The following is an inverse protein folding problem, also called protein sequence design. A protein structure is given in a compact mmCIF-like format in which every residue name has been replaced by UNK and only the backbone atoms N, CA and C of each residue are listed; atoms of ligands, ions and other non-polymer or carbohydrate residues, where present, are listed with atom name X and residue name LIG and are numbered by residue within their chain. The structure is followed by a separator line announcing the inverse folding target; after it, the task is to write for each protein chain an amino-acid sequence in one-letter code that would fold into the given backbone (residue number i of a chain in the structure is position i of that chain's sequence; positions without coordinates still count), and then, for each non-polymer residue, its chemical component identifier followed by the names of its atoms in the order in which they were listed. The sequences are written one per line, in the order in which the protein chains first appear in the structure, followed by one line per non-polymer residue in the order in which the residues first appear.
data_IF_631799044357
#
_entry.id   IF_631799044357
#
_cell.length_a   1.000
_cell.length_b   1.000
_cell.length_c   1.000
_cell.angle_alpha   90.00
_cell.angle_beta   90.00
_cell.angle_gamma   90.00
#
_symmetry.space_group_name_H-M   'P 1'
#
loop_
_entity.id
_entity.type
_entity.pdbx_description
1 polymer ?
#
# COMPACT_ATOMS: atom_id res chain seq x y z
N UNK A 1 -14.48 -3.72 -5.48
CA UNK A 1 -14.20 -2.52 -5.57
C UNK A 1 -13.65 -1.61 -4.52
N UNK A 2 -12.79 -1.38 -4.49
CA UNK A 2 -11.89 -1.33 -3.16
C UNK A 2 -12.46 0.60 -2.59
N UNK A 3 -12.49 0.85 -1.71
CA UNK A 3 -13.73 2.01 -0.83
C UNK A 3 -12.07 2.53 -0.37
N UNK A 4 -11.37 3.76 -1.33
CA UNK A 4 -10.83 4.27 -0.95
C UNK A 4 -11.45 6.12 -0.40
N UNK A 5 -10.46 6.33 1.14
CA UNK A 5 -11.06 7.28 1.81
C UNK A 5 -9.68 8.18 1.91
N UNK A 6 -9.00 9.40 1.32
CA UNK A 6 -7.81 10.27 1.16
C UNK A 6 -8.16 11.44 1.88
N UNK A 7 -7.28 11.77 2.52
CA UNK A 7 -6.74 13.17 3.29
C UNK A 7 -6.07 13.66 2.26
N UNK A 8 -5.08 13.38 1.55
CA UNK A 8 -4.33 14.01 0.29
C UNK A 8 -3.50 12.71 -0.63
N UNK A 9 -3.06 13.16 -1.67
CA UNK A 9 -2.89 12.14 -2.72
C UNK A 9 -1.68 11.12 -2.10
N UNK A 10 -1.82 9.92 -2.60
CA UNK A 10 -1.24 8.83 -2.37
C UNK A 10 0.44 9.03 -2.37
N UNK A 11 0.58 9.51 -3.41
CA UNK A 11 2.26 10.01 -3.58
C UNK A 11 3.07 10.96 -2.28
N UNK A 12 1.88 11.94 -1.34
CA UNK A 12 2.31 12.96 -0.85
C UNK A 12 2.49 11.96 0.78
N UNK A 13 2.02 11.16 0.70
CA UNK A 13 2.67 9.99 1.89
C UNK A 13 3.99 9.64 2.44
N UNK A 14 4.03 10.03 3.53
CA UNK A 14 5.59 9.90 3.76
C UNK A 14 5.34 8.92 5.56
N UNK A 15 6.83 8.31 5.69
CA UNK A 15 7.40 8.03 6.76
C UNK A 15 6.33 8.47 7.91
N UNK A 16 6.18 7.85 8.26
CA UNK A 16 4.85 8.08 10.34
C UNK A 16 3.86 8.08 9.73
N UNK A 17 3.15 8.65 8.27
CA UNK A 17 1.68 8.65 8.09
C UNK A 17 0.98 7.46 8.35
N UNK A 18 -0.26 7.56 9.44
CA UNK A 18 -0.95 6.36 9.19
C UNK A 18 -2.06 6.05 8.13
N UNK A 19 -1.88 4.86 7.84
CA UNK A 19 -3.08 4.40 7.23
C UNK A 19 -3.66 2.91 7.38
N UNK A 20 -5.04 2.73 7.03
CA UNK A 20 -5.99 1.70 7.48
C UNK A 20 -5.97 0.99 6.28
N UNK A 21 -5.79 -0.38 6.21
CA UNK A 21 -6.07 -1.32 5.52
C UNK A 21 -7.07 -2.60 6.24
N UNK A 22 -8.71 -2.53 5.41
CA UNK A 22 -9.54 -3.09 5.95
C UNK A 22 -9.95 -3.18 7.50
N UNK A 23 -9.91 -1.75 8.14
CA UNK A 23 -9.92 -1.23 9.33
C UNK A 23 -8.52 -1.25 10.23
N UNK A 24 -7.57 -2.13 10.10
CA UNK A 24 -6.65 -2.58 10.49
C UNK A 24 -5.48 -1.31 10.31
N UNK A 25 -4.86 -0.24 11.30
CA UNK A 25 -4.03 0.62 11.49
C UNK A 25 -2.53 0.17 10.82
N UNK A 26 -2.12 1.05 9.87
CA UNK A 26 -0.37 0.81 9.83
C UNK A 26 0.30 1.98 9.79
N UNK A 27 1.62 2.24 10.03
CA UNK A 27 2.06 3.55 9.88
C UNK A 27 3.27 3.24 8.10
N UNK A 28 3.10 4.04 7.73
CA UNK A 28 3.83 4.36 5.93
C UNK A 28 5.57 4.20 6.43
N UNK A 29 6.18 3.50 6.16
CA UNK A 29 7.67 3.23 6.05
C UNK A 29 8.14 3.98 5.26
N UNK A 30 7.91 3.68 3.83
CA UNK A 30 8.79 3.62 2.82
C UNK A 30 7.13 4.27 1.49
N UNK A 31 8.04 4.55 0.28
CA UNK A 31 6.84 5.06 -0.99
C UNK A 31 8.43 4.69 -1.94
N UNK A 32 8.02 3.14 -2.42
CA UNK A 32 8.91 2.82 -3.89
C UNK A 32 8.84 2.45 -4.95
N UNK A 33 9.44 2.88 -6.30
CA UNK A 33 8.52 2.53 -7.50
C UNK A 33 9.60 1.48 -7.79
N UNK A 34 8.43 -0.16 -7.90
CA UNK A 34 8.76 -1.35 -8.66
C UNK A 34 9.08 -1.16 -9.98
N UNK A 35 8.17 -0.49 -10.73
CA UNK A 35 8.35 -0.47 -12.47
C UNK A 35 8.22 0.47 -12.85
N UNK A 36 8.76 1.52 -13.47
CA UNK A 36 8.96 2.38 -14.17
C UNK A 36 8.20 2.21 -15.74
N UNK A 37 6.76 2.15 -16.56
CA UNK A 37 6.47 1.86 -17.66
C UNK A 37 6.54 3.09 -18.70
N UNK A 38 6.69 3.87 -18.13
CA UNK A 38 6.31 5.61 -18.74
C UNK A 38 6.76 6.45 -17.56
N UNK A 39 6.09 7.86 -18.07
CA UNK A 39 6.64 9.02 -17.59
C UNK A 39 5.00 9.25 -16.54
N UNK A 40 3.93 8.79 -17.09
CA UNK A 40 2.54 8.67 -16.56
C UNK A 40 1.94 7.41 -15.51
N UNK A 41 2.75 6.28 -16.01
CA UNK A 41 2.69 5.23 -15.74
C UNK A 41 3.60 4.20 -15.03
N UNK A 42 3.74 3.90 -13.43
CA UNK A 42 4.51 3.25 -12.50
C UNK A 42 3.72 2.54 -11.74
N UNK A 43 4.12 1.44 -11.48
CA UNK A 43 3.89 0.76 -10.37
C UNK A 43 4.54 1.20 -9.08
N UNK A 44 3.88 1.35 -7.89
CA UNK A 44 4.49 1.81 -6.59
C UNK A 44 4.34 1.18 -6.07
N UNK A 45 4.97 0.65 -4.53
CA UNK A 45 4.72 0.31 -3.51
C UNK A 45 4.91 1.31 -2.40
N UNK A 46 3.81 0.90 -1.70
CA UNK A 46 4.17 1.94 -0.27
C UNK A 46 4.22 0.73 0.95
N UNK A 47 5.01 0.71 1.23
CA UNK A 47 5.62 0.06 2.24
C UNK A 47 4.77 0.02 3.82
N UNK A 48 4.40 -0.73 4.69
CA UNK A 48 3.43 -0.08 5.89
C UNK A 48 3.85 -1.54 6.88
N UNK A 49 4.06 -0.94 7.65
CA UNK A 49 4.06 -1.95 8.92
C UNK A 49 3.13 -2.00 10.06
N UNK A 50 2.86 -3.21 10.76
CA UNK A 50 1.68 -3.22 12.02
C UNK A 50 2.66 -3.25 13.06
N UNK A 51 2.65 -2.14 13.93
CA UNK A 51 3.09 -2.16 15.11
C UNK A 51 2.98 -3.22 16.30
N UNK A 52 2.01 -3.65 16.49
CA UNK A 52 1.06 -4.46 16.89
C UNK A 52 1.63 -5.81 16.72
N UNK A 53 2.23 -6.46 15.61
CA UNK A 53 2.80 -7.57 15.32
C UNK A 53 3.77 -7.42 14.81
N UNK A 54 4.57 -6.25 14.56
CA UNK A 54 5.58 -6.71 13.76
C UNK A 54 5.76 -7.24 12.10
N UNK A 55 4.69 -7.01 11.67
CA UNK A 55 4.86 -7.84 10.46
C UNK A 55 4.91 -6.49 9.39
N UNK A 56 5.72 -6.36 8.40
CA UNK A 56 5.51 -6.02 6.83
C UNK A 56 4.47 -5.96 6.12
N UNK A 57 4.17 -4.92 5.65
CA UNK A 57 3.06 -5.15 4.04
C UNK A 57 3.46 -4.18 2.77
N UNK A 58 2.83 -4.30 1.95
CA UNK A 58 2.72 -3.69 0.93
C UNK A 58 1.89 -3.30 0.49
N UNK A 59 0.93 -1.84 0.13
CA UNK A 59 0.32 -1.52 -0.58
C UNK A 59 0.13 -1.25 -2.42
N UNK A 60 0.10 -2.39 -3.19
CA UNK A 60 1.02 -1.59 -4.57
C UNK A 60 -0.53 -0.84 -5.44
N UNK A 61 -0.04 -0.39 -6.68
CA UNK A 61 -0.80 0.25 -7.36
C UNK A 61 -0.05 0.65 -8.26
N UNK A 62 -1.09 1.37 -9.29
CA UNK A 62 -0.54 2.01 -10.98
C UNK A 62 -0.67 3.82 -10.60
N UNK A 63 0.26 4.54 -10.66
CA UNK A 63 0.17 5.87 -10.84
C UNK A 63 -0.60 6.74 -11.54
N UNK A 64 -1.41 5.58 -12.68
CA UNK A 64 -2.69 6.49 -13.28
C UNK A 64 -3.82 5.55 -12.81
N UNK A 65 -3.55 4.86 -12.17
CA UNK A 65 -5.57 4.04 -11.65
C UNK A 65 -5.12 3.73 -10.23
N UNK A 66 -4.97 4.27 -9.57
CA UNK A 66 -4.57 4.54 -7.79
C UNK A 66 -5.96 3.93 -7.34
N UNK A 67 -6.79 4.12 -7.34
CA UNK A 67 -7.75 3.59 -6.64
C UNK A 67 -8.74 2.33 -7.03
N UNK A 68 -8.35 1.70 -8.33
CA UNK A 68 -9.03 1.14 -8.95
C UNK A 68 -7.65 -0.05 -9.44
N UNK A 69 -6.46 0.22 -8.69
CA UNK A 69 -5.42 -1.05 -8.63
C UNK A 69 -5.18 -1.22 -7.90
N UNK A 70 -4.97 -1.04 -6.16
CA UNK A 70 -4.93 -1.21 -4.86
C UNK A 70 -4.70 -2.82 -4.84
N UNK A 71 -3.84 -3.68 -4.35
CA UNK A 71 -3.32 -4.93 -4.23
C UNK A 71 -2.80 -4.60 -2.92
N UNK A 72 -3.06 -5.80 -1.86
CA UNK A 72 -2.38 -5.77 -0.75
C UNK A 72 -1.48 -7.06 -0.19
N UNK A 73 -0.24 -6.74 -0.01
CA UNK A 73 0.82 -7.93 0.13
C UNK A 73 1.31 -7.93 1.38
N UNK A 74 1.82 -9.38 2.05
CA UNK A 74 2.35 -9.16 3.07
C UNK A 74 3.71 -9.67 2.91
N UNK A 75 4.60 -9.47 3.53
CA UNK A 75 6.16 -10.08 3.36
C UNK A 75 6.08 -11.61 4.50
N UNK A 76 6.44 -12.61 3.64
CA UNK A 76 6.47 -13.87 4.46
C UNK A 76 8.01 -13.86 4.47
N UNK A 77 8.17 -14.63 6.14
CA UNK A 77 9.66 -14.54 6.17
C UNK A 77 10.26 -13.33 5.51
N UNK A 78 11.84 -13.25 5.21
CA UNK A 78 12.46 -11.97 5.19
C UNK A 78 12.46 -11.84 3.80
N UNK A 79 11.77 -12.26 2.75
CA UNK A 79 12.12 -11.93 1.36
C UNK A 79 11.10 -11.83 0.31
N UNK A 80 9.93 -12.48 0.52
CA UNK A 80 8.58 -12.67 -0.21
C UNK A 80 7.60 -11.88 0.24
N UNK A 81 7.29 -11.29 -0.78
CA UNK A 81 6.11 -10.41 -1.10
C UNK A 81 4.48 -11.53 -1.17
N UNK A 82 3.89 -12.04 -0.20
CA UNK A 82 2.82 -12.95 -0.98
C UNK A 82 1.32 -11.80 -0.80
N UNK A 83 0.94 -11.90 -2.43
CA UNK A 83 -0.82 -11.44 -2.20
C UNK A 83 -1.23 -11.59 -1.19
N UNK A 84 -2.35 -11.11 -0.30
CA UNK A 84 -3.04 -11.60 1.13
C UNK A 84 -4.70 -11.77 0.17
N UNK A 85 -4.99 -13.16 0.40
CA UNK A 85 -6.10 -13.81 -0.36
C UNK A 85 -7.21 -13.09 -0.02
N UNK A 86 -7.65 -12.34 1.38
CA UNK A 86 -8.60 -11.85 1.41
C UNK A 86 -8.99 -10.29 0.44
N UNK A 87 -10.00 -10.68 0.42
CA UNK A 87 -10.81 -9.00 -0.58
C UNK A 87 -10.00 -7.66 0.20
N UNK A 88 -9.11 -7.14 -0.51
CA UNK A 88 -9.17 -5.49 -0.04
C UNK A 88 -10.45 -4.85 -0.23
N UNK A 89 -11.02 -4.39 0.57
CA UNK A 89 -12.47 -3.73 0.45
C UNK A 89 -12.33 -2.07 1.09
N UNK A 90 -11.16 -1.88 1.49
CA UNK A 90 -11.25 -0.42 2.25
C UNK A 90 -9.53 0.32 2.23
N UNK A 91 -9.06 1.97 1.75
CA UNK A 91 -8.27 1.69 2.17
C UNK A 91 -8.52 3.24 2.49
N UNK A 92 -7.83 3.68 3.77
CA UNK A 92 -7.99 5.31 4.40
C UNK A 92 -6.88 5.76 5.08
N UNK A 93 -6.65 6.89 4.31
CA UNK A 93 -5.62 7.53 5.18
C UNK A 93 -5.57 9.57 5.07
#
# INVERSE_FOLDING_TARGET
MVKVKQSKPVAELKKGDKIKVNGREFEVDASVVLIEHDKETKEMALEIFDEGKDEDFQLRYFTNNVENSFEFYELKGDFIYSKVRDELESVEW
#
